data_IF_032189705530
#
_entry.id   IF_032189705530
#
_cell.length_a   1.000
_cell.length_b   1.000
_cell.length_c   1.000
_cell.angle_alpha   90.00
_cell.angle_beta   90.00
_cell.angle_gamma   90.00
#
_symmetry.space_group_name_H-M   'P 1'
#
loop_
_entity.id
_entity.type
_entity.pdbx_description
1 polymer ?
#
# COMPACT_ATOMS: atom_id res chain seq x y z
N UNK A 1 -19.34 12.99 2.72
CA UNK A 1 -18.73 12.42 1.31
C UNK A 1 -17.36 11.70 2.37
N UNK A 2 -17.60 10.38 2.21
CA UNK A 2 -16.09 9.14 2.57
C UNK A 2 -14.94 9.38 1.87
N UNK A 3 -14.11 9.64 3.18
CA UNK A 3 -12.96 9.94 2.51
C UNK A 3 -12.46 8.29 2.35
N UNK A 4 -12.34 7.90 0.91
CA UNK A 4 -11.02 6.46 0.49
C UNK A 4 -9.71 6.56 1.15
N UNK A 5 -9.57 5.58 1.97
CA UNK A 5 -8.34 5.38 2.81
C UNK A 5 -7.61 4.65 1.72
N UNK A 6 -6.42 4.18 1.14
CA UNK A 6 -5.87 2.97 0.52
C UNK A 6 -4.32 3.33 1.29
N UNK A 7 -4.08 1.07 1.83
CA UNK A 7 -3.46 0.26 2.10
C UNK A 7 -2.61 -0.32 1.55
N UNK A 8 -0.94 0.06 1.88
CA UNK A 8 -0.49 -1.39 1.14
C UNK A 8 -0.46 -2.62 1.55
N UNK A 9 -1.19 -3.62 1.40
CA UNK A 9 -1.19 -5.20 1.54
C UNK A 9 0.12 -5.71 1.43
N UNK A 10 0.61 -6.73 1.67
CA UNK A 10 1.80 -7.95 1.55
C UNK A 10 0.60 -9.09 1.06
N UNK A 11 0.76 -9.64 0.17
CA UNK A 11 -0.16 -10.73 -0.11
C UNK A 11 0.91 -11.90 -0.79
N UNK A 12 -0.11 -13.16 -0.31
CA UNK A 12 0.75 -13.89 -1.32
C UNK A 12 0.32 -14.33 -2.37
N UNK A 13 1.10 -14.73 -3.39
CA UNK A 13 1.01 -15.62 -4.95
C UNK A 13 0.61 -16.63 -4.89
N UNK A 14 -0.36 -17.49 -5.09
CA UNK A 14 -0.48 -18.76 -5.13
C UNK A 14 -0.18 -19.64 -7.02
N UNK A 15 -0.83 -18.80 -7.67
CA UNK A 15 -0.85 -19.16 -8.91
C UNK A 15 -1.29 -18.02 -10.07
N UNK A 16 -0.74 -18.03 -11.54
CA UNK A 16 -1.14 -16.80 -12.15
C UNK A 16 -1.65 -17.52 -13.90
N UNK A 17 -3.12 -16.82 -14.23
CA UNK A 17 -3.55 -17.92 -15.26
C UNK A 17 -4.38 -16.74 -15.52
N UNK A 18 -4.10 -16.75 -17.00
CA UNK A 18 -5.40 -15.66 -17.91
C UNK A 18 -5.60 -14.13 -17.28
N UNK A 19 -4.35 -13.64 -17.05
CA UNK A 19 -4.14 -12.52 -16.91
C UNK A 19 -4.87 -12.08 -14.92
N UNK A 20 -4.96 -13.30 -14.73
CA UNK A 20 -5.80 -13.28 -13.10
C UNK A 20 -4.60 -13.99 -12.35
N UNK A 21 -4.51 -14.07 -10.53
CA UNK A 21 -3.15 -13.93 -9.72
C UNK A 21 -4.55 -14.70 -8.97
N UNK A 22 -3.81 -15.95 -8.42
CA UNK A 22 -4.94 -16.54 -7.29
C UNK A 22 -3.94 -16.43 -6.08
N UNK A 23 -4.60 -15.57 -5.09
CA UNK A 23 -4.25 -15.00 -3.61
C UNK A 23 -4.30 -15.89 -2.38
N UNK A 24 -3.57 -16.24 -2.04
CA UNK A 24 -3.40 -17.32 -1.26
C UNK A 24 -3.65 -16.92 0.41
N UNK A 25 -3.13 -15.65 0.57
CA UNK A 25 -3.16 -14.60 1.55
C UNK A 25 -2.79 -13.33 1.60
N UNK A 26 -3.27 -12.57 2.87
CA UNK A 26 -2.86 -11.05 2.83
C UNK A 26 -3.97 -10.07 2.18
N UNK A 27 -5.77 -10.51 1.90
CA UNK A 27 -6.29 -10.29 1.69
C UNK A 27 -7.66 -10.89 1.85
N UNK A 28 -8.54 -10.34 2.44
CA UNK A 28 -10.17 -10.73 2.38
C UNK A 28 -11.00 -10.37 1.68
N UNK A 29 -12.19 -11.62 1.62
CA UNK A 29 -13.09 -11.41 0.58
C UNK A 29 -13.85 -9.91 0.23
N UNK A 30 -14.46 -9.32 0.00
CA UNK A 30 -14.84 -7.67 -0.43
C UNK A 30 -13.99 -7.14 -0.16
N UNK A 31 -12.54 -6.89 -0.06
CA UNK A 31 -11.48 -6.16 -0.14
C UNK A 31 -11.19 -5.49 -1.58
N UNK A 32 -11.38 -4.01 -1.59
CA UNK A 32 -11.11 -3.62 -2.99
C UNK A 32 -9.91 -3.02 -2.99
N UNK A 33 -9.09 -3.52 -3.83
CA UNK A 33 -7.93 -3.36 -5.00
C UNK A 33 -8.18 -2.69 -6.11
N UNK A 34 -6.91 -1.71 -6.46
CA UNK A 34 -6.38 -0.87 -6.98
C UNK A 34 -6.10 -1.75 -8.41
N UNK A 35 -6.66 -1.64 -9.30
CA UNK A 35 -6.28 -2.30 -10.94
C UNK A 35 -5.92 -1.45 -11.57
N UNK A 36 -5.68 -0.47 -11.87
CA UNK A 36 -5.10 0.59 -12.62
C UNK A 36 -4.33 2.18 -11.84
N UNK A 37 -3.40 2.42 -12.44
CA UNK A 37 -2.58 3.52 -12.31
C UNK A 37 -1.87 3.32 -9.86
N UNK A 38 -1.60 1.72 -10.28
CA UNK A 38 -0.63 1.70 -9.00
C UNK A 38 0.72 1.78 -9.34
N UNK A 39 1.21 1.82 -10.26
CA UNK A 39 2.93 2.76 -10.27
C UNK A 39 2.91 4.20 -10.38
N UNK A 40 1.67 5.39 -10.14
CA UNK A 40 1.73 6.43 -10.00
C UNK A 40 1.80 6.53 -8.36
N UNK A 41 0.74 5.46 -7.82
CA UNK A 41 0.08 5.66 -6.19
C UNK A 41 1.45 4.90 -5.20
N UNK A 42 1.95 3.88 -6.01
CA UNK A 42 3.29 3.37 -4.89
C UNK A 42 4.66 4.40 -5.40
N UNK A 43 4.58 4.83 -6.69
CA UNK A 43 5.53 6.32 -6.49
C UNK A 43 5.53 7.01 -5.81
N UNK A 44 4.28 7.85 -5.43
CA UNK A 44 3.85 9.08 -4.71
C UNK A 44 4.16 7.93 -3.08
N UNK A 45 3.68 7.17 -2.78
CA UNK A 45 3.91 6.78 -1.47
C UNK A 45 5.55 6.67 -0.99
N UNK A 46 5.97 5.79 -2.08
CA UNK A 46 7.65 5.61 -2.05
C UNK A 46 8.44 7.11 -1.36
N UNK A 47 7.94 7.85 -2.61
CA UNK A 47 8.38 9.18 -2.70
C UNK A 47 8.33 9.91 -1.30
N UNK A 48 7.12 10.36 -1.02
CA UNK A 48 7.21 10.36 0.35
C UNK A 48 7.59 10.34 1.37
N UNK A 49 7.25 8.43 1.68
CA UNK A 49 8.45 8.11 2.67
C UNK A 49 10.10 8.08 2.41
N UNK A 50 10.46 8.20 1.76
CA UNK A 50 11.43 8.76 1.20
C UNK A 50 12.25 10.20 1.50
N UNK A 51 11.43 11.08 1.00
CA UNK A 51 11.60 12.53 1.22
C UNK A 51 11.76 12.57 2.95
N UNK A 52 10.35 12.11 4.02
CA UNK A 52 10.18 11.97 5.06
C UNK A 52 11.88 11.61 6.22
N UNK A 53 12.07 10.26 5.18
CA UNK A 53 13.63 9.96 5.85
C UNK A 53 14.70 10.70 5.57
N UNK A 54 14.90 11.60 4.55
CA UNK A 54 15.59 12.59 4.10
C UNK A 54 15.47 14.15 4.83
N UNK A 55 14.43 14.25 5.35
CA UNK A 55 14.15 15.53 6.19
C UNK A 55 14.31 15.01 8.02
N UNK A 56 14.07 13.70 8.09
CA UNK A 56 14.36 12.97 9.15
C UNK A 56 15.10 11.84 9.70
N UNK A 57 16.69 12.16 9.08
CA UNK A 57 17.13 10.69 9.15
C UNK A 57 17.16 9.59 10.65
N UNK A 58 16.92 10.24 12.00
CA UNK A 58 16.72 10.22 13.19
C UNK A 58 15.29 9.01 13.16
N UNK A 59 14.57 9.31 12.24
CA UNK A 59 13.33 8.79 12.22
C UNK A 59 13.20 7.55 11.48
N UNK A 60 14.39 6.38 11.28
CA UNK A 60 14.17 5.55 10.35
C UNK A 60 13.31 4.59 11.63
N UNK A 61 12.20 3.79 10.62
CA UNK A 61 11.94 2.46 10.81
C UNK A 61 10.31 2.27 11.26
N UNK A 62 9.03 3.23 11.74
CA UNK A 62 7.81 2.47 12.14
C UNK A 62 6.41 3.14 11.54
N UNK A 63 7.42 4.50 10.25
CA UNK A 63 5.88 5.31 10.29
C UNK A 63 5.56 5.44 8.73
N UNK A 64 5.63 4.63 7.75
CA UNK A 64 4.91 4.84 6.33
C UNK A 64 3.39 3.88 7.08
N UNK A 65 2.99 2.82 7.35
CA UNK A 65 1.90 2.74 8.02
C UNK A 65 0.69 3.56 8.55
N UNK A 66 1.32 3.95 10.06
CA UNK A 66 0.95 4.70 10.86
C UNK A 66 0.47 6.20 10.08
N UNK A 67 1.12 6.57 9.10
CA UNK A 67 0.23 7.78 8.17
C UNK A 67 -1.03 7.88 7.94
N UNK A 68 -1.74 6.50 7.81
CA UNK A 68 -3.31 5.89 6.99
C UNK A 68 -4.00 5.89 8.39
N UNK A 69 -3.09 5.47 9.30
CA UNK A 69 -3.69 4.89 10.70
C UNK A 69 -4.09 6.50 11.74
N UNK A 70 -3.85 7.28 11.55
CA UNK A 70 -3.51 8.32 12.57
C UNK A 70 -4.52 9.25 12.33
N UNK A 71 -5.50 9.36 11.08
CA UNK A 71 -6.04 10.36 10.96
C UNK A 71 -7.57 9.21 10.39
N UNK A 72 -7.81 8.85 11.50
CA UNK A 72 -9.18 7.85 11.51
C UNK A 72 -9.58 8.70 12.82
#
# INVERSE_FOLDING_TARGET
MMKASLCRNRSHVLHESQQQSGIGSGLNEGDTVVVSGLFLIDSEANITGALERMRHPEKTEKQVCQQCLSSL
#
